data_IF_914103813175
#
_entry.id   IF_914103813175
#
_cell.length_a   1.000
_cell.length_b   1.000
_cell.length_c   1.000
_cell.angle_alpha   90.00
_cell.angle_beta   90.00
_cell.angle_gamma   90.00
#
_symmetry.space_group_name_H-M   'P 1'
#
loop_
_entity.id
_entity.type
_entity.pdbx_description
1 polymer ?
#
# COMPACT_ATOMS: atom_id res chain seq x y z
N UNK A 1 -15.93 2.93 -15.86
CA UNK A 1 -16.04 4.34 -15.01
C UNK A 1 -15.32 4.28 -13.82
N UNK A 2 -13.96 4.12 -13.50
CA UNK A 2 -13.39 4.88 -12.52
C UNK A 2 -13.69 5.64 -11.49
N UNK A 3 -14.66 5.33 -10.33
CA UNK A 3 -14.84 6.54 -9.73
C UNK A 3 -13.35 6.97 -8.61
N UNK A 4 -12.71 8.28 -9.18
CA UNK A 4 -11.69 9.01 -8.71
C UNK A 4 -11.86 9.20 -7.09
N UNK A 5 -11.45 8.35 -6.11
CA UNK A 5 -11.41 8.26 -4.90
C UNK A 5 -10.63 9.87 -4.54
N UNK A 6 -11.25 10.73 -4.90
CA UNK A 6 -10.79 12.05 -3.92
C UNK A 6 -10.44 11.93 -2.76
N UNK A 7 -9.01 11.78 -2.83
CA UNK A 7 -8.33 12.47 -1.50
C UNK A 7 -9.11 13.81 -0.75
N UNK A 8 -10.09 13.35 -0.04
CA UNK A 8 -10.74 14.48 1.21
C UNK A 8 -9.67 14.20 2.37
N UNK A 9 -9.24 14.51 2.43
CA UNK A 9 -8.02 14.54 3.53
C UNK A 9 -8.44 16.08 4.10
N UNK A 10 -9.57 16.43 5.11
CA UNK A 10 -10.16 17.79 5.78
C UNK A 10 -9.07 18.15 6.24
N UNK A 11 -8.70 19.91 5.79
CA UNK A 11 -8.27 20.78 5.98
C UNK A 11 -6.43 21.21 5.73
N UNK A 12 -6.03 21.26 4.48
CA UNK A 12 -5.51 22.27 4.00
C UNK A 12 -6.74 22.57 2.77
N UNK A 13 -6.50 23.86 2.47
CA UNK A 13 -7.27 24.77 1.12
C UNK A 13 -6.37 23.69 0.25
N UNK A 14 -6.96 22.97 -0.54
CA UNK A 14 -6.22 22.49 -1.81
C UNK A 14 -5.54 22.82 -2.42
N UNK A 15 -4.72 22.55 -2.07
CA UNK A 15 -3.30 23.44 -2.66
C UNK A 15 -3.00 22.99 -4.36
N UNK A 16 -3.38 23.72 -5.29
CA UNK A 16 -3.75 24.33 -6.55
C UNK A 16 -2.36 23.16 -7.20
N UNK A 17 -2.32 21.72 -7.94
CA UNK A 17 -0.77 21.36 -8.32
C UNK A 17 0.45 22.44 -9.20
N UNK A 18 1.32 22.66 -8.17
CA UNK A 18 2.49 23.64 -8.89
C UNK A 18 2.77 22.83 -9.98
N UNK A 19 2.76 23.82 -11.29
CA UNK A 19 3.36 23.45 -12.33
C UNK A 19 4.62 23.16 -12.51
N UNK A 20 5.18 21.97 -12.49
CA UNK A 20 6.70 21.42 -12.57
C UNK A 20 6.87 20.59 -10.95
N UNK A 21 6.08 20.59 -10.30
CA UNK A 21 6.04 20.13 -8.74
C UNK A 21 6.02 18.36 -9.30
N UNK A 22 6.00 17.49 -8.53
CA UNK A 22 6.01 15.76 -8.81
C UNK A 22 5.78 15.18 -7.36
N UNK A 23 4.93 14.10 -7.75
CA UNK A 23 4.42 13.46 -6.97
C UNK A 23 4.37 11.80 -6.66
N UNK A 24 5.15 11.17 -5.75
CA UNK A 24 6.15 11.84 -4.70
C UNK A 24 7.11 12.81 -5.02
N UNK A 25 7.68 13.42 -4.59
CA UNK A 25 8.89 14.19 -4.37
C UNK A 25 10.01 13.99 -4.74
N UNK A 26 10.00 12.43 -4.23
CA UNK A 26 11.42 11.51 -4.46
C UNK A 26 10.69 10.28 -4.18
N UNK A 27 11.09 9.13 -5.10
CA UNK A 27 11.15 7.99 -4.95
C UNK A 27 12.37 7.27 -4.05
N UNK A 28 12.14 7.49 -3.05
CA UNK A 28 13.19 6.56 -1.68
C UNK A 28 12.68 5.11 -1.64
N UNK A 29 13.58 4.16 -2.76
CA UNK A 29 12.14 2.63 -2.05
C UNK A 29 12.96 1.97 -1.38
N UNK A 30 13.95 2.36 -0.32
CA UNK A 30 14.60 1.74 1.00
C UNK A 30 15.53 0.37 0.24
N UNK A 31 15.41 -0.46 1.26
CA UNK A 31 16.19 -1.49 1.21
C UNK A 31 15.29 -2.71 0.47
N UNK A 32 15.88 -3.05 -0.58
CA UNK A 32 15.43 -4.18 -1.35
C UNK A 32 16.63 -5.28 -1.15
N UNK A 33 16.26 -6.61 -1.74
CA UNK A 33 16.89 -7.91 -2.32
C UNK A 33 17.18 -8.15 -3.72
N UNK A 34 18.26 -8.58 -3.67
CA UNK A 34 18.68 -9.03 -5.56
C UNK A 34 17.62 -9.51 -6.14
N UNK A 35 16.97 -10.31 -7.51
CA UNK A 35 15.78 -10.54 -7.80
C UNK A 35 14.21 -9.85 -7.32
N UNK A 36 14.65 -9.32 -6.30
CA UNK A 36 13.14 -8.57 -5.70
C UNK A 36 12.30 -7.72 -7.19
N UNK A 37 11.25 -7.81 -7.03
CA UNK A 37 10.61 -7.02 -8.08
C UNK A 37 10.14 -5.93 -7.67
N UNK A 38 10.60 -4.56 -8.19
CA UNK A 38 10.27 -3.31 -7.42
C UNK A 38 10.05 -2.34 -8.50
N UNK A 39 8.66 -1.86 -7.97
CA UNK A 39 7.85 -1.35 -9.14
C UNK A 39 7.37 0.49 -8.48
N UNK A 40 7.58 1.34 -9.01
CA UNK A 40 6.79 2.53 -8.51
C UNK A 40 6.32 3.16 -9.72
N UNK A 41 5.92 4.63 -9.43
CA UNK A 41 5.63 5.73 -10.42
C UNK A 41 5.51 6.74 -9.38
N UNK A 42 5.38 8.00 -10.78
CA UNK A 42 5.90 9.24 -9.77
C UNK A 42 4.48 9.92 -11.07
N UNK A 43 4.10 11.11 -10.58
CA UNK A 43 3.05 12.22 -11.47
C UNK A 43 3.70 13.64 -11.46
N UNK A 44 4.22 14.42 -12.52
CA UNK A 44 4.61 15.35 -12.91
C UNK A 44 4.02 16.24 -13.09
N UNK A 45 3.04 17.30 -12.86
CA UNK A 45 2.21 18.40 -12.93
C UNK A 45 2.44 19.21 -14.51
N UNK A 46 2.26 19.56 -15.63
CA UNK A 46 2.37 20.34 -16.41
C UNK A 46 1.89 21.35 -16.50
N UNK A 47 1.73 22.09 -17.55
CA UNK A 47 0.94 23.07 -18.29
C UNK A 47 -0.35 23.22 -19.00
N UNK A 48 -1.51 23.98 -18.88
CA UNK A 48 -2.79 23.70 -19.38
C UNK A 48 -3.44 22.73 -19.40
N UNK A 49 -4.44 22.40 -19.72
CA UNK A 49 -5.73 21.83 -19.77
C UNK A 49 -5.97 20.68 -20.81
N UNK A 50 -5.05 20.70 -21.93
CA UNK A 50 -5.37 20.28 -22.73
C UNK A 50 -3.72 19.61 -22.87
N UNK A 51 -3.81 18.17 -23.91
CA UNK A 51 -2.47 17.33 -24.09
C UNK A 51 -2.13 17.21 -25.32
N UNK A 52 -2.76 17.94 -26.43
CA UNK A 52 -3.00 18.00 -27.67
C UNK A 52 -1.41 18.85 -28.12
N UNK A 53 -0.50 18.06 -28.65
CA UNK A 53 1.00 18.75 -28.92
C UNK A 53 2.00 18.72 -27.86
N UNK A 54 1.85 18.39 -26.41
CA UNK A 54 2.33 17.96 -25.78
C UNK A 54 3.23 17.05 -26.14
N UNK A 55 4.72 17.07 -26.34
CA UNK A 55 5.37 16.24 -26.03
C UNK A 55 6.55 15.83 -24.74
N UNK A 56 6.32 14.46 -24.32
CA UNK A 56 7.03 13.66 -23.33
C UNK A 56 7.89 13.36 -23.55
N UNK A 57 9.35 13.20 -23.00
CA UNK A 57 10.42 12.48 -22.93
C UNK A 57 11.00 12.25 -21.48
N UNK A 58 11.45 11.07 -21.64
CA UNK A 58 12.02 10.19 -20.01
C UNK A 58 13.66 9.83 -20.71
N UNK A 59 14.47 10.55 -19.69
CA UNK A 59 16.08 9.85 -19.75
C UNK A 59 16.44 9.25 -18.07
N UNK A 60 15.78 8.13 -17.95
CA UNK A 60 16.32 7.39 -16.48
C UNK A 60 17.70 7.17 -16.42
N UNK A 61 18.32 6.98 -14.84
CA UNK A 61 19.65 6.49 -14.94
C UNK A 61 19.30 4.61 -14.80
N UNK A 62 20.96 4.43 -15.08
CA UNK A 62 21.20 3.08 -15.70
C UNK A 62 20.44 2.26 -14.98
N UNK A 63 20.11 2.00 -13.55
CA UNK A 63 19.31 1.20 -12.94
C UNK A 63 17.90 1.20 -12.70
N UNK A 64 17.62 2.21 -13.23
CA UNK A 64 15.89 2.69 -13.82
C UNK A 64 15.60 1.82 -15.11
N UNK A 65 14.16 1.61 -15.19
CA UNK A 65 13.69 0.98 -16.29
C UNK A 65 12.29 2.16 -16.29
N UNK A 66 12.21 3.18 -17.67
CA UNK A 66 10.73 3.22 -17.23
C UNK A 66 10.09 2.20 -18.52
N UNK A 67 8.77 2.02 -17.68
CA UNK A 67 7.53 1.20 -18.07
C UNK A 67 6.67 1.85 -19.10
N UNK A 68 6.25 2.37 -18.15
CA UNK A 68 5.32 3.26 -18.84
C UNK A 68 5.76 4.70 -18.72
N UNK A 69 5.08 5.24 -19.60
CA UNK A 69 4.80 7.11 -19.84
C UNK A 69 3.41 7.16 -20.06
N UNK A 70 2.93 8.25 -19.09
CA UNK A 70 1.40 8.32 -20.09
C UNK A 70 1.00 9.70 -19.71
N UNK A 71 0.51 10.60 -20.87
CA UNK A 71 0.27 11.78 -20.57
C UNK A 71 -1.19 12.07 -20.59
N UNK A 72 -1.85 12.35 -19.80
CA UNK A 72 -3.26 13.06 -19.30
C UNK A 72 -3.85 14.17 -19.00
N UNK A 73 -5.05 14.66 -18.52
CA UNK A 73 -5.23 15.58 -17.21
C UNK A 73 -5.90 15.15 -16.24
N UNK A 74 -5.98 15.91 -15.36
CA UNK A 74 -6.27 15.73 -14.00
C UNK A 74 -7.06 16.72 -13.68
N UNK A 75 -8.51 16.65 -13.25
CA UNK A 75 -8.99 17.64 -12.28
C UNK A 75 -9.62 17.76 -11.05
N UNK A 76 -8.38 18.59 -9.97
CA UNK A 76 -8.74 18.49 -8.68
C UNK A 76 -10.14 19.73 -8.24
N UNK A 77 -10.66 19.00 -7.48
CA UNK A 77 -12.20 19.82 -6.69
C UNK A 77 -12.51 20.87 -8.32
N UNK A 78 -12.74 21.75 -7.97
CA UNK A 78 -13.52 22.90 -8.84
C UNK A 78 -12.41 23.39 -9.14
N UNK A 79 -11.33 22.59 -9.49
CA UNK A 79 -10.38 23.74 -10.53
C UNK A 79 -10.35 23.43 -12.03
N UNK A 80 -9.98 23.94 -13.09
CA UNK A 80 -9.71 23.74 -14.22
C UNK A 80 -8.70 22.44 -14.06
N UNK A 81 -8.95 21.15 -15.52
CA UNK A 81 -8.28 20.24 -15.64
C UNK A 81 -6.80 20.58 -15.57
N UNK A 82 -5.58 19.96 -15.28
CA UNK A 82 -4.13 20.59 -15.37
C UNK A 82 -4.22 19.33 -16.18
N UNK A 83 -2.64 19.73 -16.76
CA UNK A 83 -1.91 18.48 -17.46
C UNK A 83 -1.19 17.42 -16.75
N UNK A 84 -0.93 16.31 -16.67
CA UNK A 84 -0.06 15.36 -16.09
C UNK A 84 -0.10 14.75 -16.86
N UNK A 85 1.79 14.41 -16.11
CA UNK A 85 2.49 13.01 -16.86
C UNK A 85 2.49 11.74 -15.78
N UNK A 86 2.36 10.80 -15.57
CA UNK A 86 2.94 9.36 -15.24
C UNK A 86 3.56 8.84 -15.59
N UNK A 87 4.52 8.70 -14.78
CA UNK A 87 5.93 7.83 -15.14
C UNK A 87 5.81 6.80 -14.67
N UNK A 88 5.89 5.38 -15.40
CA UNK A 88 5.78 4.04 -14.07
C UNK A 88 7.23 3.25 -14.51
N UNK A 89 7.86 3.15 -13.16
CA UNK A 89 9.59 2.49 -13.06
C UNK A 89 9.26 1.00 -12.99
N UNK A 90 10.58 0.70 -12.81
CA UNK A 90 11.35 -0.85 -12.55
C UNK A 90 12.51 -0.64 -12.30
N UNK A 91 13.13 -0.80 -10.96
CA UNK A 91 14.38 -1.19 -10.72
C UNK A 91 15.14 -2.32 -11.53
N UNK A 92 16.25 -2.15 -11.73
CA UNK A 92 17.36 -2.76 -11.94
C UNK A 92 17.78 -3.94 -10.84
N UNK A 93 17.24 -5.11 -10.19
CA UNK A 93 17.72 -5.25 -8.71
C UNK A 93 18.12 -6.61 -8.96
N UNK A 94 18.99 -6.80 -10.13
CA UNK A 94 20.20 -7.95 -10.46
C UNK A 94 21.75 -8.20 -9.89
N UNK A 95 22.21 -7.22 -9.12
CA UNK A 95 22.67 -6.91 -7.98
C UNK A 95 22.59 -6.14 -6.72
N UNK A 96 23.76 -6.49 -6.03
CA UNK A 96 24.08 -5.44 -4.70
C UNK A 96 24.57 -3.87 -4.95
N UNK A 97 24.35 -3.36 -4.18
CA UNK A 97 24.78 -1.76 -4.16
C UNK A 97 23.86 -0.88 -3.79
N UNK A 98 24.22 0.08 -3.33
CA UNK A 98 23.27 1.58 -3.19
C UNK A 98 23.30 1.82 -4.97
N UNK A 99 22.12 2.75 -5.10
CA UNK A 99 21.71 3.11 -5.84
C UNK A 99 21.07 4.48 -6.11
N UNK A 100 21.45 5.41 -6.20
CA UNK A 100 20.79 6.78 -6.83
C UNK A 100 21.40 7.11 -7.91
N UNK A 101 19.84 8.32 -8.31
CA UNK A 101 20.09 8.77 -9.78
C UNK A 101 18.92 10.02 -9.70
N UNK A 102 18.83 10.26 -11.41
CA UNK A 102 17.43 11.20 -11.15
C UNK A 102 17.01 10.89 -12.87
N UNK A 103 15.91 10.82 -12.69
CA UNK A 103 15.02 10.47 -13.48
C UNK A 103 14.63 12.29 -14.62
N UNK A 104 15.58 12.35 -15.23
CA UNK A 104 14.40 13.38 -15.93
C UNK A 104 13.28 13.30 -16.89
N UNK A 105 12.43 14.28 -17.08
CA UNK A 105 10.98 14.53 -17.44
C UNK A 105 11.17 15.77 -18.53
N UNK A 106 10.73 15.43 -19.43
CA UNK A 106 10.40 16.96 -20.40
C UNK A 106 8.91 16.73 -20.56
N UNK A 107 8.46 17.92 -20.45
CA UNK A 107 6.94 17.71 -20.58
C UNK A 107 6.57 19.45 -21.24
N UNK A 108 6.30 19.27 -22.37
CA UNK A 108 6.50 20.13 -23.36
C UNK A 108 7.96 21.33 -22.94
N UNK A 109 7.55 22.45 -22.36
CA UNK A 109 8.68 23.27 -22.58
C UNK A 109 9.51 22.86 -20.67
N UNK A 110 8.85 22.47 -19.91
CA UNK A 110 8.96 21.48 -18.55
C UNK A 110 10.08 20.47 -18.64
N UNK A 111 10.96 21.10 -17.69
CA UNK A 111 12.10 20.01 -17.45
C UNK A 111 11.84 19.52 -15.87
N UNK A 112 11.68 18.32 -15.61
CA UNK A 112 11.84 17.98 -14.34
C UNK A 112 13.02 17.20 -14.03
N UNK A 113 13.68 17.10 -12.90
CA UNK A 113 14.34 15.92 -12.35
C UNK A 113 13.53 15.20 -11.45
N UNK A 114 12.86 13.69 -11.43
CA UNK A 114 12.90 13.20 -10.82
C UNK A 114 13.75 12.32 -9.70
N UNK A 115 14.13 12.89 -8.55
CA UNK A 115 15.17 11.95 -7.39
C UNK A 115 14.49 10.50 -6.99
N UNK A 116 15.44 9.41 -7.47
CA UNK A 116 15.16 8.19 -7.25
C UNK A 116 16.37 7.09 -6.80
N UNK A 117 16.27 6.65 -5.33
CA UNK A 117 17.21 5.71 -4.87
C UNK A 117 16.93 4.68 -4.21
N UNK A 118 17.33 3.73 -4.03
CA UNK A 118 17.49 2.45 -3.36
C UNK A 118 18.57 1.68 -3.06
N UNK A 119 18.51 0.76 -1.93
CA UNK A 119 19.82 -0.51 -1.26
C UNK A 119 19.08 -1.81 -1.73
N UNK A 120 20.18 -2.09 -2.69
CA UNK A 120 19.98 -3.36 -2.91
C UNK A 120 20.97 -4.43 -2.13
N UNK A 121 20.55 -4.96 -1.43
CA UNK A 121 21.36 -6.04 -0.70
C UNK A 121 21.21 -7.89 -1.29
N UNK A 122 22.37 -8.42 -1.00
CA UNK A 122 22.74 -9.43 -1.30
C UNK A 122 21.03 -10.35 -0.32
N UNK A 123 21.13 -11.45 -1.38
CA UNK A 123 20.49 -12.67 -0.46
C UNK A 123 20.82 -12.88 0.66
N UNK A 124 19.42 -12.95 1.54
CA UNK A 124 19.88 -13.49 2.79
C UNK A 124 18.41 -15.04 3.22
N UNK A 125 18.92 -15.69 3.78
CA UNK A 125 18.86 -17.22 4.01
C UNK A 125 17.83 -16.83 5.42
N UNK A 126 16.38 -16.86 5.35
CA UNK A 126 15.58 -17.03 6.88
C UNK A 126 14.89 -15.89 6.97
N UNK A 127 14.83 -14.90 5.68
CA UNK A 127 13.97 -14.07 5.70
C UNK A 127 12.76 -13.73 5.54
N UNK A 128 11.77 -13.18 5.77
CA UNK A 128 10.51 -13.24 5.65
C UNK A 128 10.11 -12.24 3.92
N UNK A 129 10.05 -13.24 3.28
CA UNK A 129 9.72 -12.63 2.17
C UNK A 129 7.82 -11.78 1.92
N UNK A 130 8.18 -11.16 1.51
CA UNK A 130 6.66 -10.12 0.97
C UNK A 130 6.56 -9.52 0.14
N UNK A 131 5.76 -9.44 -0.47
CA UNK A 131 4.95 -9.22 -1.49
C UNK A 131 4.40 -8.06 -1.18
N UNK A 132 4.34 -7.04 -1.41
CA UNK A 132 3.04 -5.17 -1.40
C UNK A 132 2.38 -5.37 -2.68
N UNK A 133 1.69 -5.46 -2.94
CA UNK A 133 0.71 -5.37 -3.90
C UNK A 133 -0.46 -4.32 -3.92
N UNK A 134 0.37 -3.11 -4.68
CA UNK A 134 0.07 -1.37 -4.87
C UNK A 134 1.21 -1.20 -4.08
N UNK A 135 2.73 -0.85 -4.33
CA UNK A 135 3.55 -0.26 -3.79
C UNK A 135 3.31 1.15 -3.26
N UNK A 136 3.58 1.99 -2.10
CA UNK A 136 3.47 3.08 -1.42
C UNK A 136 3.96 3.92 -2.43
N UNK A 137 4.95 3.88 -3.02
CA UNK A 137 5.66 4.88 -3.58
C UNK A 137 4.82 4.97 -4.78
N UNK A 138 3.81 5.21 -5.38
CA UNK A 138 3.07 5.31 -6.15
C UNK A 138 2.51 7.18 -6.57
N UNK A 139 1.90 7.03 -7.76
CA UNK A 139 1.95 8.80 -8.60
C UNK A 139 0.86 9.47 -7.73
N UNK A 140 -0.50 8.09 -7.20
CA UNK A 140 -1.79 8.61 -6.38
C UNK A 140 -1.39 8.94 -4.76
N UNK A 141 -0.42 8.87 -4.29
CA UNK A 141 -0.05 8.83 -2.50
C UNK A 141 0.06 10.14 -2.23
N UNK A 142 1.03 10.55 -2.33
CA UNK A 142 1.37 12.11 -1.57
C UNK A 142 2.87 12.74 -2.63
N UNK A 143 2.66 14.00 -2.01
CA UNK A 143 4.13 14.69 -2.65
C UNK A 143 5.23 14.53 -1.67
N UNK A 144 4.67 14.51 -0.29
CA UNK A 144 5.78 14.30 0.34
C UNK A 144 6.26 13.09 0.83
N UNK A 145 7.19 12.72 0.12
CA UNK A 145 7.93 11.15 0.42
C UNK A 145 8.50 11.09 1.92
N UNK A 146 8.74 12.45 2.62
CA UNK A 146 9.37 11.65 4.25
C UNK A 146 7.70 10.90 4.91
N UNK A 147 6.80 10.58 4.06
CA UNK A 147 5.15 9.92 4.95
C UNK A 147 5.97 8.40 4.93
N UNK A 148 6.77 8.49 3.71
CA UNK A 148 7.59 6.54 3.90
C UNK A 148 8.12 6.18 4.77
N UNK A 149 9.04 7.42 5.21
CA UNK A 149 10.11 6.92 6.16
C UNK A 149 9.99 6.17 7.49
N UNK A 150 8.57 5.89 7.89
CA UNK A 150 8.13 4.90 8.97
C UNK A 150 7.64 3.12 8.49
N UNK A 151 7.39 3.20 7.13
CA UNK A 151 7.31 1.97 6.46
C UNK A 151 8.99 1.49 5.81
N UNK A 152 10.08 2.44 5.51
CA UNK A 152 11.33 1.87 5.18
C UNK A 152 11.94 1.89 6.47
N UNK A 153 11.39 2.07 7.75
CA UNK A 153 12.17 1.72 9.07
C UNK A 153 11.43 0.41 9.32
N UNK A 154 9.91 -0.15 9.15
CA UNK A 154 9.77 -1.74 9.09
C UNK A 154 10.51 -2.33 8.60
N UNK A 155 11.14 -2.40 7.23
CA UNK A 155 11.77 -3.09 6.05
C UNK A 155 12.64 -3.52 7.21
N UNK A 156 13.41 -2.11 7.08
CA UNK A 156 14.40 -2.35 7.78
C UNK A 156 14.77 -3.07 8.94
N UNK A 157 14.21 -2.83 9.73
CA UNK A 157 14.22 -2.69 11.36
C UNK A 157 14.03 -4.34 11.57
N UNK A 158 13.18 -5.04 10.74
CA UNK A 158 12.70 -5.98 10.53
C UNK A 158 13.19 -7.08 9.46
N UNK A 159 14.39 -6.65 9.17
CA UNK A 159 14.54 -7.37 7.96
C UNK A 159 13.90 -8.15 6.75
N UNK A 160 13.03 -7.38 6.91
CA UNK A 160 11.57 -7.99 5.38
C UNK A 160 12.22 -8.05 3.75
N UNK A 161 12.24 -9.04 3.22
CA UNK A 161 12.76 -9.24 2.12
C UNK A 161 11.51 -8.75 1.32
N UNK A 162 11.62 -7.50 0.92
CA UNK A 162 10.43 -7.14 0.24
C UNK A 162 10.03 -7.12 -1.27
N UNK A 163 8.97 -7.14 -1.59
CA UNK A 163 9.08 -6.69 -3.28
C UNK A 163 7.71 -5.47 -3.42
N UNK A 164 7.99 -4.98 -4.20
CA UNK A 164 6.87 -3.78 -4.69
C UNK A 164 6.02 -4.00 -5.81
N UNK A 165 4.71 -4.04 -6.13
CA UNK A 165 4.20 -4.35 -7.00
C UNK A 165 3.28 -2.99 -7.69
N UNK A 166 3.58 -2.50 -8.93
CA UNK A 166 2.62 -1.41 -8.84
C UNK A 166 1.81 -2.14 -10.36
N UNK A 167 0.04 -1.38 -9.41
CA UNK A 167 -1.05 -2.04 -10.29
C UNK A 167 -0.99 -1.26 -11.11
N UNK A 168 -1.85 -1.94 -12.44
CA UNK A 168 -2.37 -1.40 -13.60
C UNK A 168 -3.83 -2.20 -13.58
N UNK A 169 -5.07 -1.62 -13.43
CA UNK A 169 -6.39 -2.27 -13.41
C UNK A 169 -6.82 -2.53 -15.21
N UNK A 170 -5.41 -2.60 -15.99
CA UNK A 170 -6.09 -2.98 -17.81
C UNK A 170 -5.62 -5.01 -17.40
N UNK A 171 -4.30 -4.92 -16.02
CA UNK A 171 -3.84 -6.44 -16.18
C UNK A 171 -4.39 -6.90 -15.02
N UNK A 172 -4.20 -8.93 -14.73
CA UNK A 172 -4.60 -9.42 -13.70
C UNK A 172 -3.32 -8.65 -12.72
N UNK A 173 -3.83 -8.58 -11.47
CA UNK A 173 -2.97 -7.72 -10.17
C UNK A 173 -1.65 -8.59 -9.91
N UNK A 174 -1.83 -9.97 -10.15
CA UNK A 174 -0.87 -10.92 -9.43
C UNK A 174 0.38 -11.41 -10.08
N UNK A 175 -0.10 -10.62 -12.06
CA UNK A 175 0.11 -11.32 -13.08
C UNK A 175 0.77 -12.77 -13.04
N UNK A 176 1.64 -13.20 -13.68
CA UNK A 176 2.50 -14.40 -13.62
C UNK A 176 3.70 -14.64 -12.33
N UNK A 177 3.32 -13.77 -11.55
CA UNK A 177 4.07 -13.51 -10.38
C UNK A 177 4.12 -15.34 -9.60
N UNK A 178 5.54 -15.71 -9.23
CA UNK A 178 5.22 -17.12 -8.28
C UNK A 178 5.16 -16.70 -6.93
N UNK A 179 4.10 -17.01 -6.22
CA UNK A 179 3.71 -16.67 -4.65
C UNK A 179 4.58 -17.21 -3.87
N UNK A 180 5.30 -18.70 -4.73
CA UNK A 180 5.88 -19.41 -3.87
C UNK A 180 7.08 -19.23 -2.80
N UNK A 181 7.41 -17.72 -3.79
CA UNK A 181 8.71 -17.03 -3.10
C UNK A 181 8.37 -16.48 -1.65
N UNK A 182 6.97 -15.95 -1.50
CA UNK A 182 7.18 -15.11 -0.62
C UNK A 182 6.14 -15.92 0.62
N UNK A 183 6.48 -15.17 1.95
CA UNK A 183 6.04 -15.66 3.00
C UNK A 183 4.26 -14.90 3.26
N UNK A 184 4.62 -13.80 2.62
CA UNK A 184 3.34 -12.57 3.23
C UNK A 184 3.15 -11.85 1.78
N UNK A 185 1.85 -12.06 1.54
CA UNK A 185 0.96 -11.12 0.25
C UNK A 185 0.44 -9.73 1.32
N UNK A 186 0.82 -8.30 1.46
CA UNK A 186 -0.20 -7.08 1.58
C UNK A 186 -0.89 -6.63 0.12
N UNK A 187 -2.23 -6.85 0.37
CA UNK A 187 -3.25 -6.46 -0.65
C UNK A 187 -3.74 -5.35 -0.33
N UNK A 188 -4.12 -4.18 -1.08
CA UNK A 188 -4.63 -3.10 -0.60
C UNK A 188 -4.92 -2.13 -1.92
N UNK A 189 -5.89 -1.21 -1.25
CA UNK A 189 -6.37 -0.14 -2.28
C UNK A 189 -6.79 -0.74 -3.81
N UNK A 190 -5.75 0.14 -5.01
CA UNK A 190 -5.96 -0.35 -6.04
C UNK A 190 -5.69 -1.71 -6.41
N UNK A 191 -4.75 -2.46 -6.13
CA UNK A 191 -4.32 -3.89 -6.25
C UNK A 191 -5.52 -4.91 -5.35
N UNK A 192 -6.33 -4.79 -4.35
CA UNK A 192 -7.45 -5.72 -3.97
C UNK A 192 -8.74 -5.00 -4.38
N UNK A 193 -8.79 -3.76 -5.36
CA UNK A 193 -9.76 -2.95 -6.13
C UNK A 193 -10.28 -3.79 -7.35
N UNK A 194 -8.97 -4.19 -8.05
CA UNK A 194 -8.67 -5.09 -9.43
C UNK A 194 -7.87 -6.05 -9.27
N UNK A 195 -8.39 -6.95 -7.94
CA UNK A 195 -8.34 -8.17 -7.65
C UNK A 195 -9.42 -8.69 -8.37
N UNK A 196 -9.16 -9.39 -9.28
CA UNK A 196 -9.62 -10.56 -10.18
C UNK A 196 -10.29 -12.06 -9.79
N UNK A 197 -11.16 -12.83 -10.35
CA UNK A 197 -11.28 -14.18 -9.84
C UNK A 197 -9.92 -15.02 -9.65
N UNK A 198 -9.02 -15.18 -10.92
CA UNK A 198 -7.74 -15.31 -10.92
C UNK A 198 -6.92 -15.01 -10.31
N UNK A 199 -6.94 -13.86 -9.92
CA UNK A 199 -5.71 -13.63 -8.30
C UNK A 199 -6.52 -14.21 -7.23
N UNK A 200 -7.66 -14.13 -6.85
CA UNK A 200 -8.01 -14.70 -5.74
C UNK A 200 -7.96 -16.32 -5.85
N UNK A 201 -8.11 -16.94 -6.77
CA UNK A 201 -7.76 -18.49 -6.94
C UNK A 201 -5.61 -18.49 -6.55
N UNK A 202 -4.95 -17.71 -7.31
CA UNK A 202 -3.95 -17.43 -6.70
C UNK A 202 -3.58 -16.98 -4.84
N UNK A 203 -4.21 -16.67 -4.55
CA UNK A 203 -4.12 -16.04 -3.02
C UNK A 203 -4.65 -17.10 -1.90
N UNK A 204 -5.79 -17.75 -2.86
CA UNK A 204 -6.36 -19.50 -2.08
C UNK A 204 -5.51 -20.10 -2.09
N UNK A 205 -4.68 -20.72 -3.16
CA UNK A 205 -3.42 -21.71 -3.16
C UNK A 205 -2.64 -21.44 -2.17
N UNK A 206 -2.37 -19.82 -1.94
CA UNK A 206 -0.89 -19.51 -1.52
C UNK A 206 -1.49 -19.59 0.17
N UNK A 207 -2.54 -18.61 0.94
CA UNK A 207 -2.73 -19.31 1.81
C UNK A 207 -3.03 -21.04 2.47
N UNK A 208 -3.36 -21.66 1.62
CA UNK A 208 -3.54 -23.19 1.59
C UNK A 208 -2.22 -23.67 1.35
N UNK A 209 -1.38 -23.15 1.06
CA UNK A 209 0.59 -23.65 0.98
C UNK A 209 1.10 -23.44 2.14
N UNK A 210 0.23 -22.30 2.95
CA UNK A 210 1.06 -21.85 4.32
C UNK A 210 1.53 -20.95 4.15
N UNK A 211 1.11 -19.52 3.32
CA UNK A 211 1.87 -18.26 3.52
C UNK A 211 0.05 -17.30 3.86
N UNK A 212 0.72 -16.05 4.38
CA UNK A 212 -0.18 -15.06 5.16
C UNK A 212 -0.63 -14.01 3.86
N UNK A 213 -2.12 -13.78 4.31
CA UNK A 213 -2.46 -12.63 3.06
C UNK A 213 -3.02 -11.64 4.50
N UNK A 214 -2.44 -10.58 4.06
CA UNK A 214 -2.95 -9.40 4.66
C UNK A 214 -3.47 -8.52 4.42
N UNK A 215 -4.87 -7.91 4.13
CA UNK A 215 -5.34 -7.26 3.56
C UNK A 215 -5.77 -6.02 3.97
N UNK A 216 -5.88 -5.00 3.74
CA UNK A 216 -5.63 -3.30 4.02
C UNK A 216 -7.27 -2.79 3.23
N UNK A 217 -8.15 -2.48 3.79
CA UNK A 217 -9.60 -2.29 3.40
C UNK A 217 -10.45 -1.31 4.17
N UNK A 218 -10.95 -0.33 4.00
CA UNK A 218 -12.14 0.49 4.61
C UNK A 218 -12.66 1.19 3.60
N UNK A 219 -13.64 1.93 3.96
CA UNK A 219 -15.17 2.94 3.37
C UNK A 219 -14.61 4.09 2.48
N UNK A 220 -13.72 4.44 3.38
CA UNK A 220 -12.92 5.71 2.51
C UNK A 220 -12.38 5.04 1.72
N UNK A 221 -11.91 4.17 0.70
CA UNK A 221 -11.45 3.74 -0.19
C UNK A 221 -12.48 3.16 -0.79
N UNK A 222 -13.90 3.78 -1.38
CA UNK A 222 -14.44 3.07 -2.16
C UNK A 222 -14.74 1.63 -3.11
N UNK A 223 -15.50 0.84 -2.76
CA UNK A 223 -15.54 -0.82 -3.09
C UNK A 223 -14.12 -1.11 -2.93
N UNK A 224 -13.53 -1.37 -1.87
CA UNK A 224 -12.22 -2.30 -1.37
C UNK A 224 -13.17 -2.80 -0.56
N UNK A 225 -14.32 -2.59 0.34
CA UNK A 225 -14.52 -3.68 1.72
C UNK A 225 -15.19 -4.49 0.47
N UNK A 226 -16.30 -3.94 -0.25
CA UNK A 226 -17.00 -5.19 -0.89
C UNK A 226 -16.31 -6.00 -1.82
N UNK A 227 -14.66 -5.89 -2.28
CA UNK A 227 -13.46 -6.17 -3.04
C UNK A 227 -13.14 -7.17 -1.90
N UNK A 228 -13.15 -6.61 -0.71
CA UNK A 228 -12.29 -7.72 0.38
C UNK A 228 -13.00 -8.87 0.91
N UNK A 229 -14.33 -8.51 0.74
CA UNK A 229 -15.26 -9.69 1.38
C UNK A 229 -15.68 -10.53 0.01
N UNK A 230 -15.17 -10.52 -0.84
CA UNK A 230 -14.97 -11.33 -2.02
C UNK A 230 -13.89 -12.41 -1.48
N UNK A 231 -12.94 -12.35 -1.01
CA UNK A 231 -12.07 -13.04 -0.94
C UNK A 231 -12.26 -13.54 1.03
N UNK A 232 -12.32 -13.18 1.82
CA UNK A 232 -12.47 -13.05 3.56
C UNK A 232 -13.23 -14.15 3.76
N UNK A 233 -14.93 -13.59 2.85
CA UNK A 233 -15.87 -14.31 3.89
C UNK A 233 -16.02 -15.97 3.94
N UNK A 234 -15.21 -16.40 2.86
CA UNK A 234 -15.08 -17.83 2.75
C UNK A 234 -13.98 -18.24 4.15
N UNK A 235 -13.11 -17.74 4.56
CA UNK A 235 -12.11 -18.13 5.81
C UNK A 235 -12.75 -17.43 7.31
N UNK A 236 -14.30 -16.99 7.00
CA UNK A 236 -15.41 -16.72 8.14
C UNK A 236 -14.80 -15.39 8.90
N UNK A 237 -14.47 -14.45 8.04
CA UNK A 237 -14.31 -12.99 8.27
C UNK A 237 -15.51 -12.05 7.27
N UNK A 238 -15.72 -10.65 7.92
CA UNK A 238 -16.48 -9.98 7.31
C UNK A 238 -16.17 -8.34 7.84
N UNK A 239 -16.03 -7.49 6.59
CA UNK A 239 -16.11 -6.36 6.64
C UNK A 239 -17.58 -5.67 6.66
N UNK A 240 -17.56 -4.64 7.20
CA UNK A 240 -19.00 -3.66 7.17
C UNK A 240 -18.50 -2.20 6.27
N UNK A 241 -18.97 -1.96 5.57
CA UNK A 241 -18.85 -0.63 4.61
C UNK A 241 -19.49 0.63 5.06
N UNK A 242 -18.48 0.74 6.46
CA UNK A 242 -18.97 1.99 7.52
C UNK A 242 -17.84 2.52 7.63
N UNK A 243 -17.77 3.66 8.44
CA UNK A 243 -17.31 4.49 8.75
C UNK A 243 -17.96 4.48 10.39
N UNK A 244 -17.04 4.90 11.51
CA UNK A 244 -17.67 5.09 13.21
C UNK A 244 -18.31 6.65 12.39
N UNK A 245 -19.36 6.55 13.00
CA UNK A 245 -19.90 7.73 13.05
C UNK A 245 -19.81 8.66 14.13
N UNK A 246 -19.57 9.64 14.39
CA UNK A 246 -19.73 11.25 15.77
C UNK A 246 -18.73 11.65 15.76
N UNK A 247 -17.87 12.36 14.60
CA UNK A 247 -16.64 13.01 14.62
C UNK A 247 -15.60 13.23 15.40
N UNK A 248 -15.76 11.57 15.68
CA UNK A 248 -14.03 11.50 16.21
C UNK A 248 -13.14 10.91 15.14
N UNK A 249 -11.77 12.22 15.13
CA UNK A 249 -11.02 12.33 14.11
C UNK A 249 -9.91 10.69 14.11
N UNK A 250 -9.73 9.85 15.17
CA UNK A 250 -8.74 9.20 15.55
C UNK A 250 -9.73 8.05 16.95
N UNK A 251 -9.89 6.40 16.76
CA UNK A 251 -10.26 6.27 17.69
C UNK A 251 -8.72 5.18 18.16
N UNK A 252 -8.36 5.86 19.66
CA UNK A 252 -7.32 5.09 20.22
C UNK A 252 -8.01 4.11 20.98
N UNK A 253 -6.88 2.62 20.85
CA UNK A 253 -7.42 1.51 21.42
C UNK A 253 -6.33 1.10 22.30
N UNK A 254 -6.30 0.74 23.63
CA UNK A 254 -5.47 -0.15 24.28
C UNK A 254 -5.76 -1.18 25.05
N UNK A 255 -4.87 -1.35 26.00
CA UNK A 255 -5.63 -2.81 27.21
C UNK A 255 -5.75 -3.94 26.55
N UNK A 256 -6.85 -4.02 26.90
CA UNK A 256 -7.87 -5.71 26.97
C UNK A 256 -8.39 -5.50 25.45
N UNK A 257 -9.00 -4.06 24.92
CA UNK A 257 -8.78 -4.07 23.70
C UNK A 257 -7.63 -4.60 22.64
N UNK A 258 -6.71 -4.87 22.80
CA UNK A 258 -5.70 -5.64 22.08
C UNK A 258 -5.89 -6.66 22.32
N UNK A 259 -6.15 -8.06 22.31
CA UNK A 259 -5.88 -9.51 22.50
C UNK A 259 -4.27 -9.86 22.26
N UNK A 260 -4.16 -10.27 23.58
CA UNK A 260 -2.90 -11.08 23.93
C UNK A 260 -2.59 -12.55 22.56
N UNK A 261 -2.26 -11.51 21.56
CA UNK A 261 -1.83 -12.80 20.40
C UNK A 261 -0.51 -12.60 20.02
N UNK A 262 0.26 -13.73 19.51
CA UNK A 262 1.61 -13.21 18.52
C UNK A 262 1.50 -12.69 17.29
N UNK A 263 0.73 -11.85 17.07
CA UNK A 263 0.88 -10.61 15.58
C UNK A 263 0.42 -9.32 16.85
N UNK A 264 -0.04 -9.47 17.85
CA UNK A 264 -0.53 -8.22 18.50
C UNK A 264 1.02 -8.02 19.61
N UNK A 265 2.11 -9.26 19.39
CA UNK A 265 3.19 -9.13 20.74
C UNK A 265 4.01 -7.80 20.73
N UNK A 266 3.80 -7.32 22.07
CA UNK A 266 4.29 -6.01 22.27
C UNK A 266 3.74 -4.81 21.74
N UNK A 267 2.50 -4.51 21.96
CA UNK A 267 1.49 -3.77 21.42
C UNK A 267 0.90 -2.91 22.09
N UNK A 268 0.86 -2.16 22.48
CA UNK A 268 0.32 -1.12 23.84
C UNK A 268 -0.84 -0.54 23.43
N UNK A 269 -0.40 0.22 22.18
CA UNK A 269 -1.85 1.26 22.25
C UNK A 269 -1.71 1.36 20.14
N UNK A 270 -3.23 1.67 19.45
CA UNK A 270 -3.16 1.70 18.50
C UNK A 270 -4.11 2.96 18.30
N UNK A 271 -3.98 3.22 17.14
CA UNK A 271 -4.44 4.47 16.83
C UNK A 271 -5.22 4.17 15.01
N UNK A 272 -6.66 4.28 15.12
CA UNK A 272 -7.19 4.42 13.81
C UNK A 272 -7.68 5.56 13.19
N UNK A 273 -7.62 5.92 12.37
CA UNK A 273 -8.48 7.53 11.80
C UNK A 273 -9.41 6.38 10.20
N UNK A 274 -10.43 6.51 10.91
CA UNK A 274 -11.81 6.01 9.87
C UNK A 274 -11.68 4.40 9.34
N UNK A 275 -11.60 4.11 9.93
CA UNK A 275 -11.56 2.64 10.48
C UNK A 275 -12.90 1.59 9.90
N UNK A 276 -13.04 1.08 8.89
CA UNK A 276 -14.28 -0.37 9.15
C UNK A 276 -13.90 -1.37 9.79
N UNK A 277 -14.94 -1.94 10.27
CA UNK A 277 -15.32 -3.02 11.13
C UNK A 277 -15.17 -4.16 10.64
N UNK A 278 -14.29 -4.78 10.85
CA UNK A 278 -14.13 -5.95 10.51
C UNK A 278 -14.99 -7.71 11.87
N UNK A 279 -15.80 -8.27 11.61
CA UNK A 279 -16.75 -9.28 12.32
C UNK A 279 -16.01 -10.81 12.12
N UNK A 280 -15.63 -11.62 12.88
CA UNK A 280 -15.68 -12.85 12.68
C UNK A 280 -16.79 -13.58 12.81
N UNK A 281 -17.46 -14.22 11.36
CA UNK A 281 -18.95 -15.13 11.39
C UNK A 281 -18.54 -16.44 11.72
N UNK A 282 -17.03 -17.35 11.81
CA UNK A 282 -16.83 -18.22 12.48
C UNK A 282 -16.07 -17.87 13.55
N UNK A 283 -16.69 -17.92 14.66
CA UNK A 283 -15.24 -18.09 15.73
C UNK A 283 -14.21 -19.68 15.38
N UNK A 284 -14.50 -20.58 15.02
CA UNK A 284 -13.94 -21.41 15.21
C UNK A 284 -12.51 -21.10 14.07
N UNK A 285 -12.56 -20.72 12.90
CA UNK A 285 -11.93 -20.03 11.96
C UNK A 285 -10.93 -19.05 12.63
N UNK A 286 -11.72 -17.64 13.11
CA UNK A 286 -11.34 -16.46 13.49
C UNK A 286 -11.24 -16.24 14.69
N UNK A 287 -10.05 -14.68 14.76
CA UNK A 287 -10.47 -14.29 16.00
C UNK A 287 -10.33 -12.32 16.21
N UNK A 288 -10.61 -11.87 15.93
CA UNK A 288 -10.57 -10.05 16.31
C UNK A 288 -9.49 -9.76 17.09
N UNK A 289 -8.34 -9.36 16.78
CA UNK A 289 -7.04 -8.85 17.70
C UNK A 289 -6.75 -7.63 18.06
N UNK A 290 -7.47 -6.55 17.32
CA UNK A 290 -8.23 -5.30 17.81
C UNK A 290 -9.29 -4.87 17.62
N UNK A 291 -9.93 -4.79 19.37
CA UNK A 291 -11.38 -4.44 19.13
C UNK A 291 -11.75 -2.99 18.49
N UNK A 292 -13.04 -3.25 18.19
CA UNK A 292 -13.62 -1.61 17.91
C UNK A 292 -14.59 -1.18 18.51
N UNK A 293 -14.20 -0.20 19.63
CA UNK A 293 -15.52 -0.14 20.76
C UNK A 293 -16.68 0.48 20.35
N UNK A 294 -16.82 1.78 18.91
CA UNK A 294 -17.95 1.99 18.30
C UNK A 294 -18.64 1.02 17.77
N UNK A 295 -18.29 -0.55 17.46
CA UNK A 295 -19.30 -1.59 16.94
C UNK A 295 -19.06 -3.06 17.81
N UNK A 296 -20.21 -3.33 18.49
CA UNK A 296 -20.00 -4.58 19.13
C UNK A 296 -19.93 -5.84 18.39
N UNK A 297 -19.38 -6.46 18.71
CA UNK A 297 -18.58 -7.93 18.55
C UNK A 297 -17.96 -7.70 17.39
N UNK A 298 -17.21 -6.48 17.11
CA UNK A 298 -16.15 -6.79 15.65
C UNK A 298 -14.93 -6.21 16.10
N UNK A 299 -13.91 -5.79 15.31
CA UNK A 299 -12.49 -5.32 15.28
C UNK A 299 -12.23 -4.27 14.48
N UNK A 300 -11.08 -3.54 14.64
CA UNK A 300 -10.23 -3.15 13.18
C UNK A 300 -9.61 -3.83 12.78
N UNK A 301 -8.78 -4.84 13.81
CA UNK A 301 -8.26 -6.23 13.23
C UNK A 301 -8.56 -7.08 13.38
N UNK A 302 -8.56 -8.40 12.10
CA UNK A 302 -9.27 -9.54 12.61
C UNK A 302 -7.79 -10.61 11.89
N UNK A 303 -7.96 -12.18 12.31
CA UNK A 303 -7.29 -13.10 11.53
C UNK A 303 -8.09 -13.98 11.46
N UNK A 304 -7.92 -14.72 10.35
CA UNK A 304 -8.73 -16.11 10.38
C UNK A 304 -7.08 -17.21 9.72
N UNK A 305 -7.31 -18.42 10.55
CA UNK A 305 -6.23 -19.41 10.17
C UNK A 305 -7.15 -20.36 9.53
N UNK A 306 -5.94 -20.54 8.54
CA UNK A 306 -6.39 -21.48 7.26
C UNK A 306 -5.76 -23.25 8.06
N UNK A 307 -6.06 -24.36 7.53
CA UNK A 307 -5.21 -25.20 8.15
C UNK A 307 -3.68 -25.07 8.05
N UNK A 308 -3.25 -24.31 7.03
CA UNK A 308 -1.68 -24.23 6.61
C UNK A 308 -1.19 -22.38 6.97
N UNK A 309 -2.02 -21.75 6.55
CA UNK A 309 -1.73 -19.95 6.35
C UNK A 309 -2.96 -19.96 6.91
N UNK A 310 -2.68 -18.03 6.76
CA UNK A 310 -3.29 -16.91 7.42
C UNK A 310 -3.80 -16.17 7.09
N UNK A 311 -5.47 -15.42 6.94
CA UNK A 311 -5.73 -14.51 6.41
C UNK A 311 -5.94 -12.74 7.25
N UNK A 312 -5.05 -12.34 6.99
CA UNK A 312 -5.42 -11.01 8.29
C UNK A 312 -6.43 -9.73 7.38
N UNK A 313 -6.88 -9.10 8.45
CA UNK A 313 -7.64 -7.87 7.59
C UNK A 313 -7.46 -6.71 8.69
N UNK A 314 -7.46 -5.95 7.69
CA UNK A 314 -7.46 -4.38 8.76
C UNK A 314 -8.25 -3.32 7.93
N UNK A 315 -9.14 -2.63 9.04
CA UNK A 315 -9.91 -1.96 8.77
C UNK A 315 -9.33 0.12 7.96
N UNK A 316 -7.84 -0.77 7.79
CA UNK A 316 -7.18 0.86 7.05
C UNK A 316 -6.53 0.68 5.73
N UNK A 317 -7.78 1.15 4.51
CA UNK A 317 -6.87 0.84 3.27
C UNK A 317 -5.49 1.79 2.99
N UNK A 318 -4.80 3.33 3.36
CA UNK A 318 -4.07 3.61 3.06
C UNK A 318 -2.88 3.21 4.44
N UNK A 319 -2.39 2.05 4.34
CA UNK A 319 -1.84 1.14 5.48
C UNK A 319 -0.26 2.03 5.93
N UNK A 320 0.33 2.65 4.60
CA UNK A 320 1.92 3.51 4.94
C UNK A 320 1.12 4.74 5.46
N UNK A 321 0.04 4.74 5.07
CA UNK A 321 -0.30 6.40 5.77
C UNK A 321 -0.87 6.20 7.28
N UNK A 322 -1.17 4.94 7.77
CA UNK A 322 -1.61 4.48 9.09
C UNK A 322 -0.25 4.46 10.09
N UNK A 323 1.06 3.73 9.46
CA UNK A 323 1.55 4.02 10.65
C UNK A 323 2.71 5.23 10.35
N UNK A 324 1.58 6.26 9.71
CA UNK A 324 3.10 7.37 9.23
C UNK A 324 2.25 8.86 9.46
N UNK A 325 1.30 8.91 10.04
CA UNK A 325 0.18 10.08 10.12
C UNK A 325 0.68 10.47 11.20
N UNK A 326 1.01 11.82 11.26
CA UNK A 326 1.07 12.35 12.49
C UNK A 326 -0.01 12.16 13.67
N UNK A 327 -1.27 12.15 13.49
CA UNK A 327 -2.68 11.41 14.27
C UNK A 327 -2.26 10.71 15.13
N UNK A 328 -1.32 9.28 14.12
CA UNK A 328 -0.88 8.36 15.00
C UNK A 328 0.29 8.21 15.27
N UNK A 329 0.79 9.46 15.88
CA UNK A 329 2.00 9.54 16.18
C UNK A 329 2.32 8.75 17.72
N UNK A 330 3.08 8.05 18.18
CA UNK A 330 3.35 7.85 19.61
C UNK A 330 2.85 6.23 20.28
N UNK A 331 1.64 6.10 18.98
CA UNK A 331 1.45 4.70 18.69
C UNK A 331 2.35 3.33 17.99
N UNK A 332 1.55 2.35 18.75
CA UNK A 332 2.51 1.25 17.95
C UNK A 332 2.13 0.30 16.56
N UNK A 333 1.17 1.50 15.73
CA UNK A 333 0.97 1.23 14.56
C UNK A 333 2.04 0.44 13.68
N UNK A 334 3.11 0.93 13.39
CA UNK A 334 4.37 0.61 13.04
C UNK A 334 4.84 -0.75 13.50
N UNK A 335 4.28 -1.12 14.39
CA UNK A 335 4.64 -2.36 15.31
C UNK A 335 4.43 -3.43 15.18
N UNK A 336 2.43 -2.96 15.41
CA UNK A 336 1.45 -4.42 14.50
C UNK A 336 2.06 -4.55 13.16
N UNK A 337 2.14 -3.74 12.11
CA UNK A 337 2.30 -3.91 10.61
C UNK A 337 3.32 -4.64 10.64
N UNK A 338 4.53 -4.53 11.30
CA UNK A 338 5.92 -5.30 11.49
C UNK A 338 5.51 -6.70 11.86
N UNK A 339 4.88 -7.54 12.89
CA UNK A 339 4.35 -8.35 13.56
C UNK A 339 3.43 -8.74 12.10
N UNK A 340 2.99 -8.83 11.42
CA UNK A 340 1.40 -8.95 10.42
C UNK A 340 2.50 -9.44 9.30
N UNK A 341 3.44 -8.54 9.22
CA UNK A 341 4.55 -8.75 7.90
C UNK A 341 5.25 -9.85 8.18
N UNK A 342 5.83 -10.23 9.32
CA UNK A 342 6.47 -10.96 9.76
C UNK A 342 5.99 -12.39 10.35
N UNK A 343 6.52 -13.34 9.05
CA UNK A 343 6.60 -15.42 9.68
C UNK A 343 8.10 -15.25 9.93
N UNK A 344 7.62 -16.43 10.94
CA UNK A 344 8.85 -17.72 11.48
C UNK A 344 8.82 -18.27 10.58
N UNK A 345 9.82 -18.48 9.63
CA UNK A 345 10.56 -19.68 8.43
C UNK A 345 10.23 -21.31 9.19
N UNK A 346 9.60 -22.11 8.83
CA UNK A 346 9.30 -23.36 9.20
C UNK A 346 10.92 -24.20 9.31
#
# INVERSE_FOLDING_TARGET
MCLLALLQCSSQALAQPVVGSIQPDLLSLGTVRVGATVEASVRIFGEGTDTAGVAVKTQPPRFVRITETRLGTQQYGNVPPSVVCDVVISLDTSRAGEFSGKIKVQIGEIEVEVPVAASILEQEAGLSGVLVVETPFQRFSTSDSSIFDPWLEVVKSAKLDVSYLEVDGARPVLRDLDLEKFDVVLLAGTGLHYAGEGDREKLNKFVAGGGRVVIAANHFMSGSVAKANEFIVPFGLKMTDVEPRGGYPVFEVEGDEILKHKLTAGVGTLRFQRPSPVAVEDEKKGKILVAAPPFQDAGFVAVAEAERGQVVVMGVSLWWNWIASKDEAGADNARLLRNLLTMPKK
#
